data_IF_714713700400
#
_entry.id   IF_714713700400
#
_cell.length_a   1.000
_cell.length_b   1.000
_cell.length_c   1.000
_cell.angle_alpha   90.00
_cell.angle_beta   90.00
_cell.angle_gamma   90.00
#
_symmetry.space_group_name_H-M   'P 1'
#
loop_
_entity.id
_entity.type
_entity.pdbx_description
1 polymer ?
#
# COMPACT_ATOMS: atom_id res chain seq x y z
N UNK A 1 -22.78 25.53 29.42
CA UNK A 1 -21.44 25.58 29.26
C UNK A 1 -21.43 26.39 27.64
N UNK A 2 -20.87 27.40 27.31
CA UNK A 2 -20.73 28.18 26.55
C UNK A 2 -19.62 27.66 25.71
N UNK A 3 -19.17 26.54 24.86
CA UNK A 3 -18.15 26.35 24.47
C UNK A 3 -17.07 27.14 23.97
N UNK A 4 -15.58 26.68 24.12
CA UNK A 4 -14.63 27.96 23.98
C UNK A 4 -14.43 27.61 22.54
N UNK A 5 -13.81 29.05 21.90
CA UNK A 5 -12.95 28.61 20.83
C UNK A 5 -11.68 28.26 20.41
N UNK A 6 -11.13 27.36 19.54
CA UNK A 6 -10.17 26.87 19.10
C UNK A 6 -8.93 28.72 19.14
N UNK A 7 -8.69 28.71 20.14
CA UNK A 7 -7.63 29.81 20.61
C UNK A 7 -7.08 29.68 22.25
N UNK A 8 -5.25 30.35 22.42
CA UNK A 8 -5.14 30.77 23.63
C UNK A 8 -5.98 31.33 24.95
N UNK A 9 -6.73 30.60 26.18
CA UNK A 9 -7.14 31.55 26.81
C UNK A 9 -5.80 31.61 27.77
N UNK A 10 -6.18 33.37 28.03
CA UNK A 10 -4.81 33.12 29.30
C UNK A 10 -5.69 34.00 30.70
N UNK A 11 -5.61 33.48 31.86
CA UNK A 11 -5.78 33.62 32.99
C UNK A 11 -5.15 34.26 34.24
N UNK A 12 -5.04 34.78 35.48
CA UNK A 12 -4.17 35.15 36.16
C UNK A 12 -5.07 34.96 37.42
N UNK A 13 -4.36 33.35 38.11
CA UNK A 13 -5.19 33.14 39.50
C UNK A 13 -4.22 34.04 40.73
N UNK A 14 -5.15 34.80 41.61
CA UNK A 14 -4.57 35.21 42.64
C UNK A 14 -5.03 34.61 43.94
N UNK A 15 -3.72 34.38 44.50
CA UNK A 15 -3.79 33.21 45.76
C UNK A 15 -3.52 34.38 46.91
N UNK A 16 -4.78 34.81 47.62
CA UNK A 16 -4.43 35.38 48.68
C UNK A 16 -3.83 34.57 49.96
N UNK A 17 -2.46 35.14 50.58
CA UNK A 17 -1.86 34.20 52.14
C UNK A 17 -2.08 35.19 52.81
N UNK A 18 -1.70 34.61 54.22
CA UNK A 18 -1.41 35.57 55.44
C UNK A 18 -0.19 35.90 55.72
N UNK A 19 0.83 35.89 54.58
CA UNK A 19 2.40 36.40 54.65
C UNK A 19 2.11 38.17 54.97
N UNK A 20 2.35 38.69 55.86
CA UNK A 20 2.62 39.71 55.91
C UNK A 20 3.54 40.53 55.12
N UNK A 21 4.23 40.36 54.54
CA UNK A 21 5.00 40.65 53.26
C UNK A 21 4.40 40.52 51.94
N UNK A 22 4.17 39.01 51.38
CA UNK A 22 3.71 39.07 50.20
C UNK A 22 2.32 38.42 50.30
N UNK A 23 1.41 39.18 50.73
CA UNK A 23 -0.43 39.26 50.88
C UNK A 23 -0.90 39.04 50.08
N UNK A 24 -0.36 38.70 48.48
CA UNK A 24 -0.77 38.07 47.14
C UNK A 24 0.36 37.93 46.39
N UNK A 25 -0.34 36.72 45.63
CA UNK A 25 0.76 35.76 44.75
C UNK A 25 0.19 36.06 43.59
N UNK A 26 0.40 35.90 42.03
CA UNK A 26 -0.28 35.49 40.71
C UNK A 26 0.29 34.26 40.26
N UNK A 27 -0.60 33.39 39.98
CA UNK A 27 0.01 32.36 38.73
C UNK A 27 -0.81 32.71 37.68
N UNK A 28 -0.02 32.84 36.34
CA UNK A 28 -0.76 33.05 35.39
C UNK A 28 -0.80 31.35 34.58
N UNK A 29 -2.19 31.30 34.27
CA UNK A 29 -2.54 30.50 33.75
C UNK A 29 -2.61 30.52 32.45
N UNK A 30 -2.33 29.40 31.22
CA UNK A 30 -2.77 29.67 30.27
C UNK A 30 -3.14 28.42 29.57
N UNK A 31 -4.49 28.33 28.79
CA UNK A 31 -5.02 26.85 28.34
C UNK A 31 -5.55 27.23 26.72
N UNK A 32 -4.15 26.85 25.95
CA UNK A 32 -4.81 26.30 24.48
C UNK A 32 -5.82 25.33 24.52
N UNK A 33 -7.05 25.67 24.21
CA UNK A 33 -8.18 24.96 23.58
C UNK A 33 -7.81 24.29 22.36
N UNK A 34 -7.29 23.26 21.66
CA UNK A 34 -7.19 22.78 20.58
C UNK A 34 -8.51 22.60 19.47
N UNK A 35 -8.99 22.94 18.64
CA UNK A 35 -10.00 22.76 17.99
C UNK A 35 -9.85 21.08 17.73
N UNK A 36 -11.31 20.47 17.80
CA UNK A 36 -11.19 18.89 16.97
C UNK A 36 -10.62 18.46 15.87
N UNK A 37 -10.00 17.34 15.11
CA UNK A 37 -9.45 17.59 14.49
C UNK A 37 -10.17 17.43 13.33
N UNK A 38 -10.28 17.76 11.68
CA UNK A 38 -10.88 17.70 10.84
C UNK A 38 -11.51 15.93 10.60
N UNK A 39 -13.23 16.27 10.41
CA UNK A 39 -13.28 14.87 10.00
C UNK A 39 -14.53 14.84 9.28
N UNK A 40 -13.75 13.97 8.23
CA UNK A 40 -14.83 14.06 6.50
C UNK A 40 -16.28 13.48 6.75
N UNK A 41 -16.94 13.86 6.26
CA UNK A 41 -17.99 13.26 5.68
C UNK A 41 -18.63 13.67 4.36
N UNK A 42 -18.82 12.16 3.56
CA UNK A 42 -19.14 12.21 2.17
C UNK A 42 -20.34 11.60 2.14
N UNK A 43 -21.45 12.41 1.25
CA UNK A 43 -22.53 12.28 1.20
C UNK A 43 -23.07 12.27 -0.17
N UNK A 44 -23.54 11.41 -0.97
CA UNK A 44 -23.86 10.02 -0.36
C UNK A 44 -22.74 8.89 -0.79
N UNK A 45 -22.39 8.29 0.08
CA UNK A 45 -21.62 7.49 0.04
C UNK A 45 -21.02 6.58 -1.08
N UNK A 46 -22.29 6.02 -1.82
CA UNK A 46 -22.90 5.65 -3.40
C UNK A 46 -23.23 6.24 -4.07
N UNK A 47 -23.18 6.38 -5.22
CA UNK A 47 -23.42 6.34 -6.64
C UNK A 47 -23.79 5.67 -7.69
N UNK A 48 -25.24 5.38 -8.23
CA UNK A 48 -25.56 4.87 -9.46
C UNK A 48 -26.47 5.15 -9.97
N UNK A 49 -25.47 5.41 -11.45
CA UNK A 49 -26.40 5.81 -12.46
C UNK A 49 -26.00 4.90 -13.28
N UNK A 50 -27.99 5.26 -15.08
CA UNK A 50 -27.97 4.24 -15.67
C UNK A 50 -28.35 4.79 -17.02
N UNK A 51 -27.08 4.93 -18.19
CA UNK A 51 -27.33 5.67 -18.76
C UNK A 51 -26.49 4.42 -20.15
N UNK A 52 -27.22 5.38 -21.40
CA UNK A 52 -26.58 4.58 -23.14
C UNK A 52 -25.19 4.88 -23.13
N UNK A 53 -25.00 3.99 -23.83
CA UNK A 53 -23.57 3.88 -24.35
C UNK A 53 -23.26 5.65 -25.41
N UNK A 54 -22.29 6.21 -25.25
CA UNK A 54 -21.66 6.77 -25.80
C UNK A 54 -21.94 8.08 -25.14
N UNK A 55 -22.30 7.95 -23.98
CA UNK A 55 -23.28 9.03 -22.96
C UNK A 55 -22.41 9.31 -22.51
N UNK A 56 -22.48 10.78 -21.05
CA UNK A 56 -21.95 11.02 -20.09
C UNK A 56 -22.81 11.66 -19.09
N UNK A 57 -22.81 10.89 -18.02
CA UNK A 57 -24.11 11.80 -17.05
C UNK A 57 -23.31 12.26 -15.73
N UNK A 58 -24.01 12.97 -15.67
CA UNK A 58 -22.98 13.77 -13.84
C UNK A 58 -24.11 13.80 -12.44
N UNK A 59 -23.12 13.20 -11.97
CA UNK A 59 -24.13 13.61 -10.57
C UNK A 59 -23.36 13.99 -9.34
N UNK A 60 -23.53 14.76 -8.26
CA UNK A 60 -22.86 15.54 -7.35
C UNK A 60 -22.84 14.50 -5.60
N UNK A 61 -21.80 14.57 -5.29
CA UNK A 61 -21.29 14.38 -4.22
C UNK A 61 -20.96 15.66 -3.04
N UNK A 62 -21.05 15.55 -2.06
CA UNK A 62 -20.90 16.62 -0.60
C UNK A 62 -19.98 15.75 0.09
N UNK A 63 -18.44 16.83 -0.06
CA UNK A 63 -17.96 16.55 1.13
C UNK A 63 -17.67 17.35 2.24
N UNK A 64 -18.27 17.00 3.40
CA UNK A 64 -18.25 17.41 4.28
C UNK A 64 -16.85 18.17 4.87
N UNK A 65 -16.84 18.70 6.57
CA UNK A 65 -15.70 18.95 7.30
C UNK A 65 -16.79 18.81 8.72
N UNK A 66 -16.99 18.36 9.58
CA UNK A 66 -17.61 18.44 10.66
C UNK A 66 -16.26 18.81 12.14
N UNK A 67 -15.23 18.96 11.68
CA UNK A 67 -13.91 19.33 12.76
C UNK A 67 -14.00 20.83 12.74
N UNK A 68 -13.09 21.14 13.38
CA UNK A 68 -12.58 22.30 13.77
C UNK A 68 -11.30 23.00 13.07
N UNK A 69 -10.85 22.07 12.39
CA UNK A 69 -9.46 22.34 11.63
C UNK A 69 -9.49 22.08 9.94
N UNK A 70 -8.89 22.55 8.99
CA UNK A 70 -9.39 22.50 7.76
C UNK A 70 -9.08 21.15 7.25
N UNK A 71 -9.78 20.68 6.93
CA UNK A 71 -9.63 19.43 5.81
C UNK A 71 -9.04 19.15 4.55
N UNK A 72 -8.59 19.11 4.23
CA UNK A 72 -7.49 18.85 2.89
C UNK A 72 -8.13 17.42 2.51
N UNK A 73 -8.55 17.16 1.20
CA UNK A 73 -8.75 15.55 0.65
C UNK A 73 -8.29 15.77 -1.02
N UNK A 74 -7.92 14.43 -1.32
CA UNK A 74 -7.77 14.12 -2.59
C UNK A 74 -8.07 12.66 -3.28
N UNK A 75 -8.82 12.67 -4.34
CA UNK A 75 -9.22 11.24 -4.62
C UNK A 75 -8.20 11.13 -6.06
N UNK A 76 -7.42 11.23 -5.96
CA UNK A 76 -6.13 11.07 -7.23
C UNK A 76 -4.96 10.20 -6.79
N UNK A 77 -4.79 10.37 -5.37
CA UNK A 77 -3.82 9.44 -4.53
C UNK A 77 -4.32 8.12 -4.31
N UNK A 78 -3.01 7.61 -4.61
CA UNK A 78 -2.91 5.63 -4.43
C UNK A 78 -2.37 5.70 -3.16
N UNK A 79 -3.39 4.91 -2.78
CA UNK A 79 -3.01 4.26 -1.33
C UNK A 79 -1.72 3.77 -1.14
N UNK A 80 -0.98 3.90 0.10
CA UNK A 80 0.24 3.18 0.38
C UNK A 80 0.24 1.68 -0.55
N UNK A 81 1.34 1.42 -0.76
CA UNK A 81 1.44 -0.14 -1.20
C UNK A 81 1.20 -1.08 0.06
N UNK A 82 0.37 -2.01 -0.01
CA UNK A 82 0.21 -3.03 0.94
C UNK A 82 1.49 -4.20 0.95
N UNK A 83 2.18 -4.56 1.96
CA UNK A 83 3.09 -5.67 1.70
C UNK A 83 2.17 -7.46 2.58
N UNK A 84 1.93 -7.86 1.23
CA UNK A 84 1.48 -9.04 1.08
C UNK A 84 2.38 -10.57 1.65
N UNK A 85 4.08 -9.86 2.14
CA UNK A 85 4.58 -10.87 2.78
C UNK A 85 4.35 -10.59 4.32
N UNK A 86 4.78 -11.78 5.34
CA UNK A 86 4.81 -11.69 6.86
C UNK A 86 6.09 -11.72 6.92
N UNK A 87 6.89 -11.02 7.73
CA UNK A 87 7.83 -10.82 8.64
C UNK A 87 9.21 -10.92 7.01
N UNK A 88 9.01 -10.46 6.51
CA UNK A 88 10.16 -9.84 4.99
C UNK A 88 11.75 -10.28 5.39
N UNK A 89 11.99 -9.29 6.86
CA UNK A 89 13.15 -9.50 7.43
C UNK A 89 13.08 -10.39 8.41
N UNK A 90 12.73 -11.52 8.26
CA UNK A 90 13.33 -12.58 9.11
C UNK A 90 12.98 -12.00 10.78
N UNK A 91 12.86 -11.10 11.73
CA UNK A 91 13.57 -11.12 12.99
C UNK A 91 12.27 -11.63 13.54
N UNK A 92 10.82 -12.09 13.25
CA UNK A 92 9.45 -12.22 14.09
C UNK A 92 10.07 -13.65 14.50
N UNK A 93 10.20 -14.65 13.24
CA UNK A 93 10.42 -15.72 13.09
C UNK A 93 8.72 -16.73 12.40
N UNK A 94 8.97 -18.10 12.42
CA UNK A 94 7.88 -18.79 11.98
C UNK A 94 7.00 -18.33 10.95
N UNK A 95 7.02 -17.30 9.83
CA UNK A 95 6.30 -16.65 9.10
C UNK A 95 6.91 -17.50 7.81
N UNK A 96 8.28 -17.97 7.69
CA UNK A 96 9.02 -19.07 6.78
C UNK A 96 9.05 -19.88 7.06
N UNK A 97 8.87 -20.89 6.19
CA UNK A 97 9.69 -22.49 5.99
C UNK A 97 10.75 -22.63 5.09
N UNK A 98 11.57 -22.78 5.93
CA UNK A 98 13.36 -22.33 5.30
C UNK A 98 13.79 -24.40 5.53
N UNK A 99 14.59 -24.81 4.19
CA UNK A 99 14.65 -26.53 4.06
C UNK A 99 15.44 -26.41 2.81
N UNK A 100 16.91 -27.32 3.25
CA UNK A 100 17.17 -28.17 1.80
C UNK A 100 18.12 -29.20 2.58
N UNK A 101 19.01 -29.06 1.19
CA UNK A 101 20.19 -30.90 1.46
C UNK A 101 20.98 -30.11 2.79
N UNK A 102 21.14 -28.87 3.58
CA UNK A 102 21.95 -28.70 4.12
C UNK A 102 21.17 -28.34 5.70
N UNK A 103 19.77 -27.93 5.40
CA UNK A 103 19.30 -27.30 6.33
C UNK A 103 18.47 -26.48 6.40
N UNK A 104 18.11 -25.90 7.33
CA UNK A 104 16.95 -24.51 6.94
C UNK A 104 18.35 -23.26 6.42
N UNK A 105 18.14 -22.09 5.43
CA UNK A 105 19.28 -21.39 4.90
C UNK A 105 18.64 -19.74 6.08
N UNK A 106 17.72 -19.86 6.30
CA UNK A 106 17.49 -19.19 7.61
C UNK A 106 18.83 -18.44 9.02
N UNK A 107 19.43 -17.80 9.21
CA UNK A 107 20.71 -17.22 9.47
C UNK A 107 20.51 -16.28 10.59
N UNK A 108 21.56 -16.34 11.33
CA UNK A 108 21.53 -15.55 12.52
C UNK A 108 22.77 -15.10 12.52
N UNK A 109 23.45 -14.20 14.03
CA UNK A 109 24.97 -14.54 13.82
C UNK A 109 25.32 -15.52 14.95
N UNK A 110 24.48 -16.15 15.81
CA UNK A 110 24.77 -17.61 15.99
C UNK A 110 24.65 -18.90 15.39
N UNK A 111 23.88 -19.09 14.32
CA UNK A 111 23.70 -20.01 14.18
C UNK A 111 24.82 -20.16 12.40
N UNK A 112 25.22 -18.65 11.67
CA UNK A 112 25.90 -18.22 10.47
C UNK A 112 27.44 -17.88 11.01
N UNK A 113 27.46 -17.38 11.91
CA UNK A 113 28.97 -16.16 12.27
C UNK A 113 28.63 -14.87 12.20
N UNK A 114 30.05 -14.23 11.46
CA UNK A 114 29.63 -12.52 11.69
C UNK A 114 28.36 -12.04 10.96
N UNK A 115 27.58 -11.06 11.29
CA UNK A 115 26.40 -10.89 10.70
C UNK A 115 26.73 -10.13 9.82
N UNK A 116 25.86 -10.55 8.20
CA UNK A 116 25.18 -10.26 6.53
C UNK A 116 24.02 -9.96 6.44
N UNK A 117 23.44 -9.72 7.58
CA UNK A 117 22.01 -9.36 7.70
C UNK A 117 22.14 -7.86 6.59
N UNK A 118 21.33 -7.61 6.31
CA UNK A 118 21.31 -5.71 5.57
C UNK A 118 20.74 -5.17 6.90
N UNK A 119 19.35 -5.57 7.13
CA UNK A 119 19.16 -5.19 8.30
C UNK A 119 18.39 -5.88 9.50
N UNK A 120 18.67 -5.38 10.87
CA UNK A 120 18.37 -6.11 11.89
C UNK A 120 19.65 -7.24 11.84
N UNK A 121 19.25 -8.40 12.58
CA UNK A 121 20.52 -9.85 12.77
C UNK A 121 19.76 -11.13 12.00
N UNK A 122 18.86 -11.18 11.51
CA UNK A 122 18.44 -12.20 10.25
C UNK A 122 18.26 -12.11 8.74
N UNK A 123 18.96 -12.83 8.10
CA UNK A 123 18.54 -13.07 6.88
C UNK A 123 18.88 -14.47 6.46
N UNK A 124 18.65 -14.69 4.89
CA UNK A 124 18.62 -15.77 4.37
C UNK A 124 19.89 -15.96 3.49
N UNK A 125 20.56 -17.48 4.15
CA UNK A 125 22.11 -17.33 2.95
C UNK A 125 21.61 -18.78 2.49
N UNK A 126 21.52 -18.81 1.12
CA UNK A 126 21.87 -20.03 0.01
C UNK A 126 23.31 -20.25 0.02
N UNK A 127 23.64 -21.27 -0.15
CA UNK A 127 24.86 -22.08 -0.58
C UNK A 127 26.33 -21.68 0.44
N UNK A 128 27.51 -21.56 -0.08
CA UNK A 128 28.66 -20.86 0.52
C UNK A 128 28.96 -21.92 1.18
N UNK A 129 29.34 -23.59 0.84
CA UNK A 129 29.37 -24.59 1.27
C UNK A 129 30.41 -25.84 0.73
N UNK A 130 30.78 -24.95 -0.79
CA UNK A 130 31.45 -25.26 -1.94
C UNK A 130 31.60 -26.80 -1.81
N UNK A 131 29.87 -27.16 -2.31
CA UNK A 131 29.98 -28.61 -2.84
C UNK A 131 28.25 -28.08 -3.37
N UNK A 132 28.34 -28.56 -4.32
CA UNK A 132 26.74 -28.70 -4.97
C UNK A 132 25.90 -29.22 -3.77
N UNK A 133 24.39 -27.93 -3.56
CA UNK A 133 23.45 -27.97 -2.77
C UNK A 133 22.17 -26.77 -2.76
N UNK A 134 20.77 -27.23 -2.56
CA UNK A 134 19.76 -26.43 -2.83
C UNK A 134 19.18 -26.28 -1.74
N UNK A 135 18.58 -25.17 -1.20
CA UNK A 135 17.76 -24.89 -0.45
C UNK A 135 16.91 -23.66 -0.62
N UNK A 136 16.01 -23.52 0.27
CA UNK A 136 14.68 -22.81 -0.05
C UNK A 136 13.65 -22.15 0.94
N UNK A 137 13.42 -20.92 0.63
CA UNK A 137 12.43 -20.71 2.13
C UNK A 137 11.11 -20.72 1.38
N UNK A 138 9.95 -20.75 2.13
CA UNK A 138 8.65 -20.39 1.40
C UNK A 138 7.36 -20.00 2.39
N UNK A 139 6.43 -19.23 2.09
CA UNK A 139 5.71 -18.65 2.81
C UNK A 139 4.34 -18.73 1.58
N UNK A 140 3.15 -18.77 2.23
CA UNK A 140 1.53 -18.86 1.53
C UNK A 140 1.12 -16.89 1.77
N UNK A 141 1.56 -16.52 0.51
CA UNK A 141 0.65 -14.86 0.48
C UNK A 141 -0.56 -15.10 -0.55
N UNK A 142 -1.72 -14.10 0.12
CA UNK A 142 -2.26 -13.70 -0.87
C UNK A 142 -1.80 -12.58 -1.46
N UNK A 143 -2.25 -12.63 -2.80
CA UNK A 143 -2.01 -11.16 -3.71
C UNK A 143 -3.64 -10.57 -3.92
N UNK A 144 -3.46 -9.56 -3.49
CA UNK A 144 -5.23 -9.57 -4.37
C UNK A 144 -5.61 -9.00 -5.52
N UNK A 145 -6.81 -9.04 -6.14
CA UNK A 145 -6.75 -8.83 -7.27
C UNK A 145 -6.48 -7.15 -7.66
N UNK A 146 -5.92 -6.72 -8.30
CA UNK A 146 -5.22 -5.48 -8.73
C UNK A 146 -3.94 -5.48 -9.59
N UNK A 147 -4.15 -4.24 -10.59
CA UNK A 147 -3.08 -4.31 -11.88
C UNK A 147 -1.93 -4.61 -11.44
N UNK A 148 -1.07 -4.19 -10.34
CA UNK A 148 -0.07 -4.08 -9.97
C UNK A 148 0.46 -5.45 -8.81
N UNK A 149 1.49 -6.13 -8.67
CA UNK A 149 2.02 -6.84 -7.65
C UNK A 149 3.26 -7.13 -7.57
N UNK A 150 4.30 -6.47 -7.09
CA UNK A 150 5.90 -6.52 -7.14
C UNK A 150 6.65 -7.10 -6.01
N UNK A 151 7.51 -8.09 -6.19
CA UNK A 151 8.32 -8.79 -5.31
C UNK A 151 9.53 -7.73 -5.00
N UNK A 152 9.92 -7.19 -3.93
CA UNK A 152 11.26 -6.88 -4.12
C UNK A 152 12.21 -7.18 -2.57
N UNK A 153 13.08 -7.57 -2.95
CA UNK A 153 13.80 -8.07 -2.17
C UNK A 153 15.29 -7.19 -1.85
N UNK A 154 16.36 -7.48 -1.15
CA UNK A 154 17.76 -6.95 -1.43
C UNK A 154 18.75 -8.30 -1.28
N UNK A 155 19.42 -8.38 -2.35
CA UNK A 155 20.06 -9.78 -2.59
C UNK A 155 21.53 -9.02 -2.63
N UNK A 156 22.12 -9.97 -1.89
CA UNK A 156 23.90 -9.76 -2.21
C UNK A 156 24.16 -11.12 -3.15
N UNK A 157 25.30 -11.43 -3.37
CA UNK A 157 26.01 -12.24 -4.53
C UNK A 157 27.41 -12.58 -4.50
N UNK A 158 27.71 -13.88 -3.77
CA UNK A 158 28.77 -13.95 -3.50
C UNK A 158 29.25 -14.96 -4.22
N UNK A 159 30.74 -14.87 -4.59
CA UNK A 159 31.28 -16.51 -5.83
C UNK A 159 32.29 -15.37 -7.37
N UNK A 160 32.29 -16.28 -7.41
CA UNK A 160 33.39 -15.77 -9.47
C UNK A 160 32.02 -16.11 -10.29
N UNK A 161 32.65 -15.01 -11.43
CA UNK A 161 31.66 -15.28 -12.50
C UNK A 161 31.28 -16.51 -13.28
N UNK A 162 32.79 -17.60 -13.21
CA UNK A 162 32.39 -18.85 -13.67
C UNK A 162 31.68 -19.75 -12.42
N UNK A 163 31.28 -19.72 -11.49
CA UNK A 163 30.25 -20.18 -11.01
C UNK A 163 28.67 -20.72 -11.49
N UNK A 164 28.40 -21.21 -11.51
CA UNK A 164 27.03 -22.31 -12.02
C UNK A 164 26.12 -21.57 -10.97
N UNK A 165 25.94 -20.97 -9.68
CA UNK A 165 25.03 -21.01 -8.77
C UNK A 165 23.81 -20.18 -9.34
N UNK A 166 22.97 -19.88 -8.49
CA UNK A 166 21.66 -19.67 -9.21
C UNK A 166 20.76 -19.08 -7.52
N UNK A 167 19.75 -18.29 -7.49
CA UNK A 167 18.85 -18.00 -7.42
C UNK A 167 17.26 -18.24 -7.84
N UNK A 168 16.27 -18.20 -7.63
CA UNK A 168 15.26 -18.42 -8.03
C UNK A 168 13.83 -17.70 -7.44
N UNK A 169 13.06 -17.32 -8.25
CA UNK A 169 12.11 -16.85 -7.46
C UNK A 169 11.29 -17.52 -7.77
N UNK A 170 10.28 -17.99 -7.12
CA UNK A 170 9.00 -19.11 -7.86
C UNK A 170 7.73 -19.06 -7.45
N UNK A 171 6.82 -18.97 -7.65
CA UNK A 171 5.25 -19.17 -7.81
C UNK A 171 4.69 -20.41 -8.13
N UNK A 172 4.05 -21.46 -7.03
CA UNK A 172 3.30 -22.99 -7.04
C UNK A 172 4.26 -23.53 -7.85
N UNK A 173 5.60 -23.29 -7.60
CA UNK A 173 6.55 -24.39 -8.08
C UNK A 173 6.90 -24.38 -9.59
N UNK A 174 6.31 -22.73 -9.85
CA UNK A 174 7.16 -22.16 -11.51
C UNK A 174 8.51 -21.26 -11.12
N UNK A 175 9.11 -21.01 -12.08
CA UNK A 175 10.10 -20.12 -11.73
C UNK A 175 9.74 -19.33 -12.33
N UNK A 176 9.77 -17.70 -11.84
CA UNK A 176 9.13 -16.65 -12.46
C UNK A 176 10.41 -15.44 -12.77
N UNK A 177 11.24 -15.55 -12.12
CA UNK A 177 12.59 -15.25 -12.44
C UNK A 177 13.90 -16.01 -12.23
N UNK A 178 14.72 -15.45 -12.26
CA UNK A 178 16.58 -16.43 -12.07
C UNK A 178 17.34 -15.18 -11.95
N UNK A 179 18.37 -15.20 -11.32
CA UNK A 179 19.44 -14.40 -10.86
C UNK A 179 20.33 -15.58 -10.82
N UNK A 180 21.32 -15.30 -11.60
CA UNK A 180 22.91 -16.52 -11.90
C UNK A 180 23.96 -15.44 -11.33
N UNK A 181 25.35 -16.17 -10.74
CA UNK A 181 26.52 -15.57 -10.87
C UNK A 181 26.80 -15.00 -12.05
N UNK A 182 27.29 -15.83 -12.91
CA UNK A 182 27.22 -14.93 -14.63
C UNK A 182 26.92 -14.32 -14.91
N UNK A 183 25.70 -14.05 -14.71
CA UNK A 183 25.09 -12.86 -15.51
C UNK A 183 25.17 -11.53 -13.92
N UNK A 184 24.70 -11.73 -12.78
CA UNK A 184 24.43 -10.83 -12.22
C UNK A 184 24.81 -10.70 -10.84
N UNK A 185 26.53 -10.94 -11.19
CA UNK A 185 27.20 -10.80 -10.15
C UNK A 185 27.69 -9.22 -9.82
N UNK A 186 28.10 -8.50 -11.11
CA UNK A 186 28.66 -7.11 -10.58
C UNK A 186 27.61 -6.00 -10.13
N UNK A 187 26.02 -6.50 -10.40
CA UNK A 187 24.65 -6.00 -10.01
C UNK A 187 24.72 -6.06 -8.46
N UNK A 188 25.17 -7.43 -7.79
CA UNK A 188 25.24 -7.69 -6.51
C UNK A 188 26.10 -7.81 -5.63
N UNK A 189 27.19 -7.48 -5.72
CA UNK A 189 28.59 -7.18 -5.20
C UNK A 189 28.73 -6.92 -3.45
N UNK A 190 27.36 -5.78 -3.30
CA UNK A 190 26.70 -5.77 -1.74
C UNK A 190 25.07 -5.76 -2.16
N UNK A 191 24.51 -6.02 -1.19
CA UNK A 191 23.22 -5.68 -1.08
C UNK A 191 22.58 -4.63 -1.96
N UNK A 192 21.67 -4.78 -3.24
CA UNK A 192 20.89 -4.26 -3.66
C UNK A 192 19.66 -5.03 -4.27
N UNK A 193 18.62 -3.94 -4.30
CA UNK A 193 17.37 -4.45 -4.75
C UNK A 193 17.30 -5.29 -5.53
N UNK A 194 16.51 -6.19 -5.82
CA UNK A 194 16.05 -7.07 -6.50
C UNK A 194 14.32 -6.77 -6.57
N UNK A 195 13.73 -6.75 -8.26
CA UNK A 195 12.63 -6.54 -8.11
C UNK A 195 12.23 -7.60 -9.57
N UNK A 196 10.74 -8.13 -8.98
CA UNK A 196 10.22 -8.91 -9.78
C UNK A 196 8.94 -9.05 -10.14
N UNK A 197 8.12 -8.54 -11.06
CA UNK A 197 6.87 -8.70 -11.49
C UNK A 197 6.24 -9.78 -11.66
N UNK A 198 4.72 -9.50 -10.38
CA UNK A 198 4.39 -11.07 -10.12
C UNK A 198 2.54 -10.57 -10.49
N UNK A 199 2.81 -9.29 -10.93
CA UNK A 199 1.35 -8.54 -11.47
C UNK A 199 0.37 -9.87 -12.07
N UNK A 200 0.71 -11.08 -12.69
CA UNK A 200 -0.29 -11.96 -13.16
C UNK A 200 -0.70 -12.98 -12.14
N UNK A 201 -0.01 -13.05 -11.12
CA UNK A 201 -0.49 -13.41 -10.01
C UNK A 201 -0.92 -12.62 -9.24
N UNK A 202 -1.74 -11.65 -9.30
CA UNK A 202 -2.84 -10.61 -8.38
C UNK A 202 -3.97 -10.79 -8.86
N UNK A 203 -4.48 -12.55 -8.09
CA UNK A 203 -5.77 -12.90 -8.61
C UNK A 203 -6.89 -12.54 -7.48
N UNK A 204 -6.27 -12.58 -6.42
CA UNK A 204 -7.26 -12.50 -4.64
C UNK A 204 -6.68 -13.64 -4.49
N UNK A 205 -6.29 -14.60 -4.84
CA UNK A 205 -6.13 -16.32 -4.03
C UNK A 205 -4.55 -16.45 -2.89
N UNK A 206 -4.53 -17.24 -2.62
CA UNK A 206 -3.35 -17.14 -1.98
C UNK A 206 -2.42 -18.42 -2.51
N UNK A 207 -1.00 -17.50 -2.60
CA UNK A 207 0.25 -18.47 -3.78
C UNK A 207 1.11 -18.29 -3.10
N UNK A 208 1.76 -19.64 -2.97
CA UNK A 208 3.25 -20.23 -2.42
C UNK A 208 4.05 -19.61 -3.56
N UNK A 209 4.77 -18.89 -2.27
CA UNK A 209 6.43 -17.97 -2.67
C UNK A 209 7.38 -18.25 -1.88
N UNK A 210 8.08 -19.04 -2.94
CA UNK A 210 9.36 -19.52 -2.58
C UNK A 210 10.33 -18.61 -3.40
N UNK A 211 11.61 -18.64 -2.45
CA UNK A 211 12.80 -18.19 -2.83
C UNK A 211 13.82 -19.35 -2.83
N UNK A 212 14.44 -19.56 -4.22
CA UNK A 212 15.26 -20.93 -3.77
C UNK A 212 16.55 -20.83 -4.24
N UNK A 213 17.75 -21.02 -3.85
CA UNK A 213 18.93 -21.01 -4.21
C UNK A 213 20.11 -22.23 -4.23
N UNK A 214 20.73 -22.25 -5.22
CA UNK A 214 21.25 -23.69 -5.64
C UNK A 214 22.92 -23.47 -6.13
N UNK A 215 23.41 -24.03 -4.95
CA UNK A 215 24.94 -23.48 -5.23
C UNK A 215 25.49 -24.46 -6.25
N UNK A 216 26.21 -24.71 -6.80
CA UNK A 216 27.22 -25.57 -8.31
C UNK A 216 28.42 -25.92 -8.33
N UNK A 217 28.75 -26.76 -8.01
CA UNK A 217 30.54 -27.23 -8.32
C UNK A 217 30.97 -27.58 -6.78
N UNK A 218 32.43 -26.98 -6.58
CA UNK A 218 32.89 -27.10 -5.46
C UNK A 218 33.75 -25.97 -5.14
N UNK A 219 33.48 -24.75 -5.74
CA UNK A 219 33.51 -23.01 -5.39
C UNK A 219 32.54 -22.52 -4.49
N UNK A 220 33.01 -21.77 -3.58
CA UNK A 220 32.41 -21.24 -2.16
C UNK A 220 31.49 -20.11 -2.92
N UNK A 221 30.41 -20.16 -3.40
CA UNK A 221 29.54 -19.14 -3.99
C UNK A 221 28.11 -19.36 -3.00
N UNK A 222 27.51 -18.33 -2.77
CA UNK A 222 26.20 -17.94 -2.08
C UNK A 222 25.54 -16.87 -2.04
N UNK A 223 23.95 -16.44 -2.28
CA UNK A 223 23.09 -15.62 -2.10
C UNK A 223 22.72 -15.39 -0.92
N UNK A 224 22.53 -13.74 -0.73
CA UNK A 224 22.31 -13.64 0.64
C UNK A 224 21.24 -12.78 0.72
N UNK A 225 19.61 -13.02 0.95
CA UNK A 225 18.30 -12.45 0.57
C UNK A 225 18.01 -11.86 1.76
N UNK A 226 17.20 -10.40 2.15
CA UNK A 226 17.00 -9.64 3.30
C UNK A 226 15.58 -8.84 2.85
N UNK A 227 14.76 -8.43 3.75
CA UNK A 227 13.98 -7.31 3.52
C UNK A 227 13.08 -7.87 1.92
N UNK A 228 12.34 -8.75 2.38
CA UNK A 228 11.51 -9.27 1.51
C UNK A 228 10.22 -9.01 1.63
N UNK A 229 9.30 -7.93 0.32
CA UNK A 229 8.52 -7.38 0.47
C UNK A 229 7.53 -7.73 -1.20
N UNK A 230 6.14 -7.76 -0.75
CA UNK A 230 5.33 -8.55 -1.87
C UNK A 230 4.45 -6.94 -1.98
N UNK A 231 5.05 -6.08 -2.37
CA UNK A 231 3.87 -4.42 -2.78
C UNK A 231 3.01 -4.59 -3.80
N UNK A 232 1.79 -4.55 -3.47
CA UNK A 232 0.19 -4.70 -3.92
C UNK A 232 -0.01 -3.32 -4.05
N UNK A 233 -0.98 -2.94 -4.98
CA UNK A 233 -1.79 -2.08 -4.62
C UNK A 233 -2.75 -2.44 -3.56
N UNK A 234 -3.46 -1.41 -3.18
CA UNK A 234 -4.53 -1.19 -1.99
C UNK A 234 -5.96 -2.31 -2.69
N UNK A 235 -6.61 -3.30 -2.58
CA UNK A 235 -7.81 -3.40 -3.44
C UNK A 235 -8.96 -2.97 -2.74
N UNK A 236 -8.80 -1.94 -1.63
CA UNK A 236 -10.11 -1.62 -0.70
C UNK A 236 -10.60 -0.53 -1.65
N UNK A 237 -9.79 0.06 -2.40
CA UNK A 237 -10.37 1.37 -3.81
C UNK A 237 -9.25 1.78 -4.63
N UNK A 238 -9.51 2.38 -5.45
CA UNK A 238 -8.28 3.24 -6.30
C UNK A 238 -8.40 4.41 -6.68
N UNK A 239 -7.35 5.42 -6.87
CA UNK A 239 -7.42 6.94 -7.70
C UNK A 239 -8.33 6.64 -8.41
N UNK A 240 -9.05 7.72 -8.36
CA UNK A 240 -9.94 8.26 -9.75
C UNK A 240 -9.42 8.24 -11.33
N UNK A 241 -8.20 8.44 -10.88
CA UNK A 241 -6.96 8.51 -12.05
C UNK A 241 -6.74 7.07 -13.11
N UNK A 242 -6.95 6.17 -11.87
CA UNK A 242 -7.46 4.22 -12.51
C UNK A 242 -8.25 4.34 -13.01
N UNK A 243 -9.32 4.85 -13.16
CA UNK A 243 -10.21 4.18 -13.23
C UNK A 243 -10.85 5.16 -14.75
N UNK A 244 -11.32 4.70 -15.86
CA UNK A 244 -10.98 5.30 -16.91
C UNK A 244 -12.58 5.81 -17.40
N UNK A 245 -13.81 5.36 -16.79
CA UNK A 245 -15.28 5.60 -17.16
C UNK A 245 -15.55 6.67 -15.79
N UNK A 246 -14.59 7.21 -15.21
CA UNK A 246 -15.30 7.95 -14.09
C UNK A 246 -14.32 9.16 -14.03
N UNK A 247 -14.67 10.76 -13.47
CA UNK A 247 -14.18 11.81 -13.41
C UNK A 247 -14.83 12.54 -12.24
N UNK A 248 -13.54 12.90 -11.51
CA UNK A 248 -14.15 13.74 -10.13
C UNK A 248 -13.53 15.10 -10.46
N UNK A 249 -14.54 15.94 -10.28
CA UNK A 249 -13.93 17.79 -10.60
C UNK A 249 -14.95 18.29 -9.21
N UNK A 250 -14.10 19.09 -8.65
CA UNK A 250 -12.78 19.17 -8.19
C UNK A 250 -11.92 17.50 -7.90
N UNK A 251 -11.28 17.01 -8.15
CA UNK A 251 -10.75 15.73 -7.81
C UNK A 251 -9.42 16.32 -6.42
N UNK A 252 -9.51 17.09 -5.86
CA UNK A 252 -8.94 17.45 -4.85
C UNK A 252 -9.25 18.75 -4.19
N UNK A 253 -9.32 19.08 -3.17
CA UNK A 253 -9.98 20.63 -2.72
C UNK A 253 -10.02 20.60 -0.71
N UNK A 254 -10.01 21.53 -0.48
CA UNK A 254 -9.69 21.98 0.69
C UNK A 254 -11.17 22.30 1.84
N UNK A 255 -11.82 22.16 2.72
CA UNK A 255 -12.94 22.36 3.56
C UNK A 255 -12.75 23.04 4.28
N UNK A 256 -13.21 24.28 4.60
CA UNK A 256 -13.16 24.91 6.32
C UNK A 256 -14.05 24.27 7.19
N UNK A 257 -13.80 24.32 8.26
CA UNK A 257 -14.57 23.41 9.65
C UNK A 257 -16.11 24.03 9.33
N UNK A 258 -16.46 23.27 9.26
CA UNK A 258 -18.16 23.12 9.77
C UNK A 258 -18.67 23.80 8.35
N UNK A 259 -18.24 23.22 7.71
CA UNK A 259 -18.30 23.87 6.00
C UNK A 259 -18.50 22.76 5.01
N UNK A 260 -18.80 22.45 3.77
CA UNK A 260 -18.59 21.44 2.71
C UNK A 260 -18.65 21.86 1.46
N UNK A 261 -18.37 21.04 0.75
CA UNK A 261 -18.25 21.55 -0.97
C UNK A 261 -19.14 20.66 -1.65
N UNK A 262 -19.59 20.99 -2.78
CA UNK A 262 -19.91 20.00 -3.63
C UNK A 262 -18.92 19.37 -5.06
N UNK A 263 -18.77 18.52 -5.25
CA UNK A 263 -17.97 17.30 -5.83
C UNK A 263 -18.62 16.95 -7.21
N UNK A 264 -18.28 16.99 -8.27
CA UNK A 264 -19.49 16.67 -9.57
C UNK A 264 -18.42 15.61 -9.96
N UNK A 265 -19.70 14.57 -10.18
CA UNK A 265 -18.62 12.49 -10.54
C UNK A 265 -19.10 12.41 -11.89
N UNK A 266 -18.56 12.65 -12.99
CA UNK A 266 -18.59 12.37 -14.19
C UNK A 266 -18.56 10.55 -14.48
N UNK A 267 -19.85 10.23 -15.03
CA UNK A 267 -19.89 8.90 -15.61
C UNK A 267 -20.03 8.53 -16.95
N UNK A 268 -18.55 8.14 -17.60
CA UNK A 268 -18.39 8.50 -19.37
C UNK A 268 -18.37 6.91 -20.11
N UNK A 269 -19.61 6.63 -20.36
CA UNK A 269 -20.18 5.50 -21.25
C UNK A 269 -19.48 5.58 -22.58
N UNK A 270 -18.50 6.16 -23.20
CA UNK A 270 -17.64 6.68 -24.13
C UNK A 270 -17.07 5.05 -24.46
N UNK A 271 -17.12 4.86 -25.45
CA UNK A 271 -16.32 3.28 -25.73
C UNK A 271 -16.44 2.10 -25.08
N UNK A 272 -17.52 2.38 -23.58
CA UNK A 272 -17.63 1.31 -22.69
C UNK A 272 -19.11 0.26 -23.62
N UNK A 273 -18.85 -0.84 -23.16
CA UNK A 273 -19.98 -1.92 -23.89
C UNK A 273 -20.98 -1.59 -22.66
N UNK A 274 -22.17 -2.72 -23.27
CA UNK A 274 -23.18 -2.53 -22.50
C UNK A 274 -23.47 -3.82 -21.21
N UNK A 275 -23.27 -3.23 -19.75
CA UNK A 275 -23.07 -4.00 -18.95
C UNK A 275 -23.24 -3.57 -17.48
N UNK A 276 -22.46 -3.80 -16.18
CA UNK A 276 -22.62 -3.28 -14.82
C UNK A 276 -21.35 -3.07 -14.87
N UNK A 277 -20.97 -1.99 -14.32
CA UNK A 277 -19.19 -1.36 -14.05
C UNK A 277 -19.70 -1.12 -12.57
N UNK A 278 -19.21 -1.59 -11.53
CA UNK A 278 -18.71 -0.76 -10.23
C UNK A 278 -17.57 -0.83 -9.70
N UNK A 279 -16.90 0.46 -9.09
CA UNK A 279 -15.56 0.40 -8.73
C UNK A 279 -15.76 1.35 -7.37
N UNK A 280 -14.82 1.03 -6.65
CA UNK A 280 -14.56 2.08 -5.24
C UNK A 280 -13.39 2.87 -5.41
N UNK A 281 -13.49 4.18 -5.33
CA UNK A 281 -13.13 5.48 -4.96
C UNK A 281 -12.65 5.71 -3.76
N UNK A 282 -11.29 5.87 -3.66
CA UNK A 282 -10.43 6.42 -2.56
C UNK A 282 -10.32 7.98 -2.77
N UNK A 283 -11.01 8.43 -1.10
CA UNK A 283 -11.05 10.22 -0.80
C UNK A 283 -9.92 9.76 0.12
N UNK A 284 -8.85 10.64 0.01
CA UNK A 284 -7.95 10.65 1.20
C UNK A 284 -7.77 11.80 1.68
N UNK A 285 -7.65 12.08 2.81
CA UNK A 285 -8.23 13.41 3.79
C UNK A 285 -7.28 13.40 4.99
N UNK A 286 -6.54 14.51 5.62
CA UNK A 286 -5.86 14.75 6.86
C UNK A 286 -7.19 14.42 7.88
N UNK A 287 -7.98 13.43 7.89
CA UNK A 287 -9.03 13.02 9.05
C UNK A 287 -8.18 12.09 9.75
N UNK A 288 -7.25 12.17 11.10
CA UNK A 288 -6.62 11.27 11.55
C UNK A 288 -7.72 9.75 11.96
N UNK A 289 -8.92 10.12 11.93
CA UNK A 289 -9.77 8.66 12.17
C UNK A 289 -9.58 8.26 11.44
N UNK A 290 -10.52 8.73 10.17
CA UNK A 290 -10.82 8.41 8.70
C UNK A 290 -9.26 8.47 7.77
N UNK A 291 -8.54 8.54 7.62
CA UNK A 291 -7.55 8.91 6.39
C UNK A 291 -8.12 8.84 5.06
N UNK A 292 -9.21 7.54 4.58
CA UNK A 292 -9.36 7.61 3.85
C UNK A 292 -10.86 7.06 3.99
N UNK A 293 -11.77 7.36 3.04
CA UNK A 293 -13.10 7.14 2.85
C UNK A 293 -13.17 6.23 1.61
N UNK A 294 -14.35 5.63 1.13
CA UNK A 294 -14.67 4.56 0.38
C UNK A 294 -15.93 5.23 -0.81
N UNK A 295 -15.70 5.86 -1.76
CA UNK A 295 -17.21 6.24 -2.42
C UNK A 295 -17.29 5.28 -3.60
N UNK A 296 -18.34 4.36 -3.38
CA UNK A 296 -18.91 3.67 -4.45
C UNK A 296 -19.32 3.76 -5.89
N UNK A 297 -18.96 3.39 -6.64
CA UNK A 297 -19.67 4.12 -8.18
C UNK A 297 -19.79 2.73 -8.97
N UNK A 298 -21.62 3.02 -9.42
CA UNK A 298 -21.82 1.93 -10.02
C UNK A 298 -22.69 3.02 -11.58
N UNK A 299 -22.31 2.04 -12.43
CA UNK A 299 -23.30 2.42 -14.23
C UNK A 299 -23.33 1.54 -14.94
N UNK A 300 -24.83 1.63 -14.96
CA UNK A 300 -25.33 0.76 -15.86
C UNK A 300 -25.55 1.27 -17.35
N UNK A 301 -24.69 0.61 -17.98
CA UNK A 301 -24.84 0.76 -19.47
C UNK A 301 -25.41 0.07 -20.34
N UNK A 302 -26.62 0.11 -21.01
CA UNK A 302 -27.59 -0.53 -21.80
C UNK A 302 -27.32 0.20 -23.24
N UNK A 303 -27.54 -0.16 -24.22
CA UNK A 303 -28.07 -0.24 -25.68
C UNK A 303 -29.37 0.14 -26.18
N UNK A 304 -29.14 1.20 -26.97
CA UNK A 304 -30.84 2.00 -27.57
C UNK A 304 -30.45 0.97 -28.73
N UNK A 305 -31.61 0.97 -28.65
CA UNK A 305 -31.82 -0.14 -30.18
C UNK A 305 -32.88 0.80 -30.91
N UNK A 306 -32.34 1.76 -32.31
CA UNK A 306 -32.45 2.18 -33.41
C UNK A 306 -33.78 1.05 -34.10
N UNK A 307 -34.78 0.85 -33.74
CA UNK A 307 -35.47 0.07 -35.04
C UNK A 307 -36.15 0.90 -35.99
N UNK A 308 -35.25 0.40 -37.16
CA UNK A 308 -36.10 1.19 -38.27
C UNK A 308 -37.37 1.31 -38.92
N UNK A 309 -38.31 2.26 -38.87
CA UNK A 309 -39.17 3.16 -38.96
C UNK A 309 -39.21 2.23 -40.75
N UNK A 310 -39.80 1.21 -40.67
CA UNK A 310 -40.69 0.86 -42.41
C UNK A 310 -41.93 1.64 -42.65
N UNK A 311 -41.95 2.54 -42.97
CA UNK A 311 -43.18 3.67 -43.82
C UNK A 311 -43.47 2.50 -44.83
N UNK A 312 -45.00 1.47 -45.12
CA UNK A 312 -45.25 1.34 -46.17
C UNK A 312 -45.36 2.75 -46.94
N UNK A 313 -45.09 2.45 -48.47
CA UNK A 313 -45.55 3.41 -49.23
C UNK A 313 -47.42 3.42 -50.08
#
# INVERSE_FOLDING_TARGET
>A
TTALFAETYTDTLCVITNDPINPFDTIDISVLVVGDPPTIVVDPMAITTTQSTNTSMTNTVTISNEGDVILNWDATQNLPPIDAVTDGSFEDGGAWDGGGDLGSPICDPGSCGAALARTGDWWVWFGGWGVTNTSSITQMVTIPDVSSATLEFWLEINGNESDAGMLEVIIEGQTVMTYTIADDLNDFTSYAKASVDLSMYADGSMHELAIRGTEIGDTLSGFFVDDVALLTDDPTCKAVTDISWIDIVPSSGSVSAHSSEMVDVVFDATGVPSGSYTENVCISSNDPVNPVVTLTLTMEVYQTLYLPVISRP
#
